data_IF_234237325717
#
_entry.id   IF_234237325717
#
_cell.length_a   1.000
_cell.length_b   1.000
_cell.length_c   1.000
_cell.angle_alpha   90.00
_cell.angle_beta   90.00
_cell.angle_gamma   90.00
#
_symmetry.space_group_name_H-M   'P 1'
#
loop_
_entity.id
_entity.type
_entity.pdbx_description
1 polymer ?
#
# COMPACT_ATOMS: atom_id res chain seq x y z
N UNK A 1 20.35 -8.76 -2.52
CA UNK A 1 18.51 -8.37 -2.16
C UNK A 1 18.02 -9.20 -3.28
N UNK A 2 16.86 -10.36 -2.88
CA UNK A 2 16.10 -10.11 -4.13
C UNK A 2 15.14 -8.87 -4.45
N UNK A 3 14.63 -9.20 -5.34
CA UNK A 3 13.51 -7.97 -5.86
C UNK A 3 12.38 -8.07 -4.67
N UNK A 4 11.78 -6.94 -4.15
CA UNK A 4 10.91 -6.69 -3.88
C UNK A 4 9.52 -5.99 -4.43
N UNK A 5 8.07 -6.20 -4.51
CA UNK A 5 7.27 -5.68 -4.78
C UNK A 5 6.59 -5.16 -3.67
N UNK A 6 6.21 -4.18 -3.15
CA UNK A 6 5.61 -3.58 -1.92
C UNK A 6 4.25 -3.28 -2.76
N UNK A 7 3.22 -3.21 -2.65
CA UNK A 7 1.79 -3.18 -2.85
C UNK A 7 0.84 -2.54 -1.31
N UNK A 8 1.27 -0.75 -0.93
CA UNK A 8 0.87 -0.48 0.39
C UNK A 8 -1.08 -0.05 -0.23
N UNK A 9 -1.50 -0.39 0.82
CA UNK A 9 -3.18 -0.65 0.92
C UNK A 9 -3.84 0.66 1.76
N UNK A 10 -3.86 1.74 1.38
CA UNK A 10 -4.11 2.98 2.53
C UNK A 10 -5.78 2.30 3.13
N UNK A 11 -5.69 2.12 4.37
CA UNK A 11 -6.85 2.47 4.84
C UNK A 11 -7.80 0.86 4.82
N UNK A 12 -7.45 -0.58 4.63
CA UNK A 12 -7.39 -1.90 4.63
C UNK A 12 -7.21 -2.41 6.15
N UNK A 13 -8.15 -3.19 6.73
CA UNK A 13 -7.58 -3.66 7.93
C UNK A 13 -8.47 -5.15 7.72
N UNK A 14 -8.04 -5.86 9.05
CA UNK A 14 -8.58 -7.34 9.18
C UNK A 14 -9.66 -7.05 9.91
N UNK A 15 -11.13 -7.10 9.27
CA UNK A 15 -12.75 -7.21 9.34
C UNK A 15 -13.33 -8.70 9.94
N UNK A 16 -14.10 -8.51 10.88
CA UNK A 16 -14.47 -9.80 11.07
C UNK A 16 -15.51 -10.54 9.56
N UNK A 17 -15.12 -11.27 9.15
CA UNK A 17 -16.28 -12.17 7.92
C UNK A 17 -17.65 -11.91 8.01
N UNK A 18 -18.21 -10.51 7.92
CA UNK A 18 -19.64 -10.23 7.90
C UNK A 18 -19.68 -9.06 6.88
N UNK A 19 -20.86 -9.96 6.24
CA UNK A 19 -21.40 -9.01 4.85
C UNK A 19 -22.19 -7.68 5.27
N UNK A 20 -23.02 -7.28 6.46
CA UNK A 20 -23.86 -6.13 6.34
C UNK A 20 -22.45 -4.91 6.52
N UNK A 21 -21.28 -5.36 6.87
CA UNK A 21 -20.68 -4.25 7.54
C UNK A 21 -19.08 -3.82 7.09
N UNK A 22 -18.46 -5.27 6.54
CA UNK A 22 -17.35 -5.77 5.91
C UNK A 22 -17.66 -5.82 3.98
N UNK A 23 -17.03 -4.92 3.26
CA UNK A 23 -17.27 -5.54 1.64
C UNK A 23 -16.52 -6.55 1.45
N UNK A 24 -15.57 -7.19 1.96
CA UNK A 24 -14.77 -8.10 1.54
C UNK A 24 -15.45 -9.50 1.82
N UNK A 25 -16.60 -9.31 3.22
CA UNK A 25 -17.60 -10.32 3.01
C UNK A 25 -18.89 -10.47 2.03
N UNK A 26 -18.54 -9.62 0.98
CA UNK A 26 -20.12 -9.63 -0.08
C UNK A 26 -19.43 -10.10 -1.00
N UNK A 27 -18.10 -11.02 -1.54
CA UNK A 27 -17.99 -11.94 -2.65
C UNK A 27 -17.32 -12.74 -1.61
N UNK A 28 -16.31 -13.80 -3.16
CA UNK A 28 -15.06 -14.31 -2.75
C UNK A 28 -13.67 -14.08 -3.39
N UNK A 29 -13.21 -13.21 -1.99
CA UNK A 29 -11.84 -12.67 -3.01
C UNK A 29 -10.97 -13.60 -2.61
N UNK A 30 -9.72 -13.42 -4.17
CA UNK A 30 -8.91 -14.01 -3.76
C UNK A 30 -7.70 -14.18 -3.21
N UNK A 31 -6.98 -12.68 -3.37
CA UNK A 31 -5.57 -12.45 -2.61
C UNK A 31 -6.08 -12.05 -1.38
N UNK A 32 -7.43 -10.90 -1.13
CA UNK A 32 -7.62 -10.61 0.08
C UNK A 32 -8.89 -11.42 0.89
N UNK A 33 -8.67 -12.49 0.62
CA UNK A 33 -9.13 -13.52 1.65
C UNK A 33 -8.54 -13.72 2.68
N UNK A 34 -8.51 -12.19 3.47
CA UNK A 34 -8.27 -11.88 4.66
C UNK A 34 -9.01 -11.48 6.13
N UNK A 35 -9.64 -12.39 6.99
CA UNK A 35 -10.72 -11.34 7.73
C UNK A 35 -9.83 -11.98 8.96
N UNK A 36 -10.35 -10.77 10.30
CA UNK A 36 -9.77 -11.31 11.32
C UNK A 36 -10.12 -12.55 12.01
N UNK A 37 -10.98 -13.84 11.35
CA UNK A 37 -11.48 -15.24 11.95
C UNK A 37 -10.59 -15.87 10.77
N UNK A 38 -10.29 -16.03 10.16
CA UNK A 38 -9.73 -16.45 8.92
C UNK A 38 -8.70 -15.72 7.67
N UNK A 39 -7.08 -16.39 7.88
CA UNK A 39 -6.25 -15.66 7.13
C UNK A 39 -6.12 -16.19 5.89
N UNK A 40 -6.89 -16.72 5.27
CA UNK A 40 -6.95 -17.65 3.91
C UNK A 40 -7.53 -18.76 3.40
N UNK A 41 -7.43 -19.31 2.17
CA UNK A 41 -6.51 -19.98 1.51
C UNK A 41 -6.06 -18.38 0.54
N UNK A 42 -4.95 -17.83 0.29
CA UNK A 42 -4.34 -16.90 -0.78
C UNK A 42 -3.39 -18.41 -1.62
N UNK A 43 -3.30 -17.55 -3.43
CA UNK A 43 -3.55 -18.25 -4.14
C UNK A 43 -1.35 -18.06 -4.01
N UNK A 44 -1.52 -19.40 -4.82
CA UNK A 44 0.50 -19.79 -5.30
C UNK A 44 1.30 -19.44 -3.76
N UNK A 45 0.31 -20.26 -2.54
CA UNK A 45 1.40 -20.29 -1.02
C UNK A 45 1.21 -18.91 -0.71
N UNK A 46 0.57 -18.22 -0.72
CA UNK A 46 0.81 -16.55 0.02
C UNK A 46 0.31 -17.20 1.46
N UNK A 47 1.39 -16.34 2.47
CA UNK A 47 0.46 -16.21 3.70
C UNK A 47 0.34 -14.84 3.87
N UNK A 48 -0.96 -15.04 5.06
CA UNK A 48 -1.27 -13.77 5.60
C UNK A 48 -0.66 -14.24 7.04
N UNK A 49 -0.19 -12.46 7.90
CA UNK A 49 0.11 -12.48 9.12
C UNK A 49 -0.56 -10.99 10.05
N UNK A 50 -1.38 -10.89 10.67
CA UNK A 50 -2.00 -9.53 11.09
C UNK A 50 -0.39 -8.97 11.68
N UNK A 51 -0.80 -7.44 11.28
CA UNK A 51 0.36 -6.55 11.37
C UNK A 51 -0.22 -6.03 12.44
N UNK A 52 0.26 -5.25 13.63
CA UNK A 52 -0.49 -4.36 14.76
C UNK A 52 0.06 -2.99 14.22
N UNK A 53 -1.22 -2.14 14.09
CA UNK A 53 -0.50 -0.65 13.84
C UNK A 53 -1.52 0.31 15.34
N UNK A 54 -1.72 -0.67 16.06
CA UNK A 54 -1.50 0.15 17.20
C UNK A 54 -0.25 0.97 17.97
N UNK A 55 0.52 -0.14 17.61
CA UNK A 55 1.99 0.22 18.30
C UNK A 55 2.17 0.56 19.47
N UNK A 56 0.83 -0.29 20.72
CA UNK A 56 0.52 0.26 22.17
C UNK A 56 0.67 1.69 22.41
N UNK A 57 0.39 2.54 21.52
CA UNK A 57 -0.12 4.01 21.52
C UNK A 57 -1.31 4.47 21.95
N UNK A 58 -1.92 4.70 22.82
CA UNK A 58 -3.22 5.35 23.13
C UNK A 58 -4.11 6.03 21.73
N UNK A 59 -5.12 5.41 21.27
CA UNK A 59 -5.80 6.20 20.16
C UNK A 59 -6.30 5.33 18.95
N UNK A 60 -6.90 5.84 17.92
CA UNK A 60 -6.93 4.92 17.11
C UNK A 60 -6.10 5.13 16.03
N UNK A 61 -5.49 4.16 15.65
CA UNK A 61 -4.55 4.01 14.24
C UNK A 61 -4.53 4.88 13.25
N UNK A 62 -3.44 6.41 12.77
CA UNK A 62 -3.46 7.22 11.17
C UNK A 62 -2.54 7.12 10.54
N UNK A 63 -2.94 7.47 9.38
CA UNK A 63 -2.57 7.14 8.10
C UNK A 63 -0.79 8.64 8.38
N UNK A 64 -0.45 9.67 9.35
CA UNK A 64 0.72 10.16 9.18
C UNK A 64 1.53 9.43 9.92
N UNK A 65 1.46 9.02 11.07
CA UNK A 65 2.09 8.04 11.86
C UNK A 65 2.31 6.66 10.82
N UNK A 66 1.44 6.09 10.94
CA UNK A 66 1.14 4.74 10.00
C UNK A 66 1.71 4.46 8.94
N UNK A 67 1.65 5.32 7.87
CA UNK A 67 2.54 5.62 6.93
C UNK A 67 3.78 6.14 7.20
N UNK A 68 4.29 6.56 8.11
CA UNK A 68 5.69 6.79 8.68
C UNK A 68 6.72 6.15 9.34
N UNK A 69 5.82 4.96 9.94
CA UNK A 69 6.03 3.88 10.82
C UNK A 69 6.28 2.83 9.96
N UNK A 70 5.82 2.44 8.64
CA UNK A 70 5.52 1.74 7.57
C UNK A 70 6.95 2.05 7.15
N UNK A 71 7.16 2.88 6.64
CA UNK A 71 8.30 3.47 5.44
C UNK A 71 9.60 3.38 6.33
N UNK A 72 9.65 4.01 7.57
CA UNK A 72 10.88 4.13 8.22
C UNK A 72 11.22 2.84 9.10
N UNK A 73 10.26 1.71 9.24
CA UNK A 73 10.67 0.75 10.75
C UNK A 73 10.70 1.71 12.48
N UNK A 74 10.58 2.94 12.29
CA UNK A 74 9.97 3.52 13.46
C UNK A 74 9.07 3.71 13.68
N UNK A 75 9.12 3.44 15.14
CA UNK A 75 7.04 3.99 16.07
C UNK A 75 7.37 5.36 16.24
N UNK A 76 6.56 5.94 14.73
CA UNK A 76 6.08 7.13 14.58
C UNK A 76 4.84 8.19 15.74
N UNK A 77 4.59 7.03 15.97
CA UNK A 77 3.20 7.29 17.18
C UNK A 77 3.89 7.45 18.45
N UNK A 78 4.56 6.59 18.71
CA UNK A 78 5.59 6.77 19.91
C UNK A 78 5.99 7.95 19.87
N UNK A 79 6.97 8.02 19.04
CA UNK A 79 7.62 9.48 18.46
C UNK A 79 6.70 11.00 19.08
N UNK A 80 5.34 11.30 18.72
CA UNK A 80 4.73 12.12 18.49
C UNK A 80 3.58 12.03 19.80
N UNK A 81 4.03 10.69 20.21
CA UNK A 81 2.77 10.59 22.20
C UNK A 81 1.27 10.47 21.31
N UNK A 82 1.04 10.12 19.96
CA UNK A 82 0.31 10.63 19.41
C UNK A 82 0.02 9.72 18.30
N UNK A 83 -1.14 9.22 17.90
CA UNK A 83 -2.03 9.06 16.20
C UNK A 83 -1.79 10.32 15.64
N UNK A 84 -1.30 10.55 14.47
CA UNK A 84 -1.36 11.63 13.48
C UNK A 84 -2.54 11.08 12.18
N UNK A 85 -3.13 12.06 12.16
CA UNK A 85 -4.11 11.71 10.51
C UNK A 85 -3.74 12.89 9.96
N UNK A 86 -4.09 12.36 8.60
CA UNK A 86 -3.55 13.23 7.40
C UNK A 86 -2.10 12.84 7.04
N UNK A 87 -1.57 14.61 6.58
CA UNK A 87 -0.53 14.60 6.07
C UNK A 87 0.99 14.41 7.50
N UNK A 88 2.00 14.15 7.21
CA UNK A 88 3.51 14.26 8.14
C UNK A 88 3.57 15.86 8.22
N UNK A 89 3.66 15.85 9.64
CA UNK A 89 4.12 17.03 10.40
C UNK A 89 5.63 17.17 10.05
N UNK A 90 6.24 18.18 10.68
CA UNK A 90 7.96 18.46 10.53
C UNK A 90 8.49 17.66 11.05
N UNK A 91 7.98 16.77 12.16
CA UNK A 91 8.85 16.00 12.96
C UNK A 91 9.27 14.75 12.07
N UNK A 92 7.75 14.72 11.69
CA UNK A 92 7.36 13.05 10.33
C UNK A 92 8.42 13.00 9.34
N UNK A 93 8.32 14.48 9.01
CA UNK A 93 9.10 14.68 7.56
C UNK A 93 10.71 14.95 7.62
N UNK A 94 11.16 14.87 8.91
CA UNK A 94 12.58 14.91 9.45
C UNK A 94 13.06 13.24 9.69
N UNK A 95 12.01 12.50 9.87
CA UNK A 95 11.99 11.35 10.47
C UNK A 95 12.11 10.51 9.05
N UNK A 96 11.72 10.61 8.11
CA UNK A 96 11.39 10.11 7.22
C UNK A 96 12.70 10.31 5.58
N UNK A 97 12.96 11.62 5.62
CA UNK A 97 14.36 12.27 5.06
C UNK A 97 15.28 11.07 5.50
N UNK A 98 15.55 10.94 6.63
CA UNK A 98 16.74 10.77 7.29
C UNK A 98 16.25 8.59 7.32
N UNK A 99 15.57 8.48 7.35
CA UNK A 99 15.32 6.66 8.15
C UNK A 99 13.82 6.30 7.28
N UNK A 100 13.31 6.51 5.92
CA UNK A 100 12.95 5.97 5.25
C UNK A 100 13.62 4.58 4.58
N UNK A 101 12.81 3.65 4.27
CA UNK A 101 13.89 2.31 3.73
C UNK A 101 14.45 3.06 2.21
N UNK A 102 13.30 4.04 1.43
CA UNK A 102 13.71 4.67 0.26
C UNK A 102 14.83 4.80 0.28
N UNK A 103 15.22 6.15 1.12
CA UNK A 103 16.42 7.17 2.06
C UNK A 103 17.43 5.86 2.08
N UNK A 104 17.23 5.31 2.73
CA UNK A 104 18.52 4.03 3.58
C UNK A 104 19.06 3.06 1.65
N UNK A 105 17.93 2.16 1.68
CA UNK A 105 17.78 1.84 -0.09
C UNK A 105 19.07 2.98 -1.46
N UNK A 106 18.14 4.36 -1.26
CA UNK A 106 19.03 4.94 -2.30
C UNK A 106 20.62 5.18 -2.28
N UNK A 107 21.14 5.35 -0.64
CA UNK A 107 22.11 5.25 -0.40
C UNK A 107 22.94 4.39 -0.59
N UNK A 108 22.39 2.80 -0.51
CA UNK A 108 23.17 1.78 -0.99
C UNK A 108 23.22 1.51 -2.31
N UNK A 109 22.92 2.73 -3.24
CA UNK A 109 23.03 2.35 -4.66
C UNK A 109 21.93 1.27 -5.29
N UNK A 110 20.66 1.13 -4.63
CA UNK A 110 19.29 0.14 -4.75
C UNK A 110 18.79 1.02 -5.83
N UNK A 111 18.25 0.41 -6.95
CA UNK A 111 17.80 0.97 -7.49
C UNK A 111 15.65 0.42 -6.75
N UNK A 112 15.14 1.60 -6.69
CA UNK A 112 13.62 2.07 -6.21
C UNK A 112 12.90 3.05 -7.30
N UNK A 113 11.69 2.38 -7.14
CA UNK A 113 10.71 3.01 -8.05
C UNK A 113 9.49 3.06 -6.79
N UNK A 114 9.06 4.46 -7.14
CA UNK A 114 7.31 4.76 -6.26
C UNK A 114 6.63 4.56 -8.06
N UNK A 115 5.89 3.21 -8.05
CA UNK A 115 4.76 3.46 -9.55
C UNK A 115 3.19 4.23 -9.49
N UNK A 116 3.67 4.93 -8.97
CA UNK A 116 2.28 5.86 -8.87
C UNK A 116 2.51 7.23 -9.79
N UNK A 117 1.73 7.24 -10.60
CA UNK A 117 1.85 8.23 -11.89
C UNK A 117 0.79 9.54 -11.15
N UNK A 118 1.97 10.87 -11.40
CA UNK A 118 1.40 12.51 -11.01
C UNK A 118 0.82 12.63 -12.16
N UNK A 119 -0.54 13.95 -11.83
CA UNK A 119 -0.30 14.65 -13.69
C UNK A 119 0.84 16.15 -13.41
N UNK A 120 -0.05 16.79 -14.58
CA UNK A 120 1.42 18.11 -14.64
C UNK A 120 0.43 19.01 -13.81
N UNK A 121 -0.66 19.01 -13.21
CA UNK A 121 -1.72 19.91 -12.36
C UNK A 121 -0.72 19.68 -11.08
N UNK A 122 -0.60 18.32 -10.80
CA UNK A 122 0.46 18.61 -9.09
C UNK A 122 2.09 19.44 -9.11
N UNK A 123 2.25 19.16 -10.47
CA UNK A 123 3.35 20.15 -10.18
C UNK A 123 3.29 21.33 -10.07
N UNK A 124 2.35 21.64 -11.20
CA UNK A 124 2.25 23.57 -11.09
C UNK A 124 1.41 24.11 -10.25
N UNK A 125 0.57 23.35 -9.33
CA UNK A 125 -0.40 23.80 -8.20
C UNK A 125 0.27 22.57 -7.23
N UNK A 126 1.76 22.83 -6.94
CA UNK A 126 1.99 22.02 -5.36
C UNK A 126 1.84 22.26 -4.25
N UNK A 127 1.43 21.39 -3.72
CA UNK A 127 0.20 21.46 -2.33
C UNK A 127 1.17 21.58 -1.36
N UNK A 128 1.06 22.19 0.05
CA UNK A 128 1.74 22.64 1.19
C UNK A 128 1.87 21.33 1.62
N UNK A 129 1.12 20.37 1.62
CA UNK A 129 1.24 19.47 2.27
C UNK A 129 0.96 18.06 1.74
N UNK A 130 1.85 17.40 1.72
CA UNK A 130 2.10 16.24 0.51
C UNK A 130 1.71 14.90 1.69
N UNK A 131 1.62 13.52 0.79
CA UNK A 131 1.77 12.27 1.33
C UNK A 131 3.37 11.51 1.89
N UNK A 132 2.95 10.95 2.68
CA UNK A 132 4.55 10.29 3.07
C UNK A 132 4.97 9.62 1.81
N UNK A 133 4.15 9.31 1.21
CA UNK A 133 4.90 8.47 -0.10
C UNK A 133 5.38 9.39 -0.91
N UNK A 134 5.40 10.77 -1.12
CA UNK A 134 5.26 11.42 -2.03
C UNK A 134 6.86 12.38 -1.47
N UNK A 135 6.86 12.49 -0.15
CA UNK A 135 7.62 13.44 0.82
C UNK A 135 8.71 12.29 0.98
N UNK A 136 8.79 10.75 1.08
CA UNK A 136 9.73 9.90 1.04
C UNK A 136 10.36 9.70 0.06
N UNK A 137 9.62 9.75 -1.53
CA UNK A 137 10.23 9.85 -3.12
C UNK A 137 10.91 11.03 -3.03
N UNK A 138 10.54 12.54 -2.76
CA UNK A 138 10.94 13.57 -3.09
C UNK A 138 12.42 13.81 -1.88
N UNK A 139 12.30 13.28 -0.62
CA UNK A 139 13.23 13.61 0.09
C UNK A 139 14.47 12.49 -0.17
N UNK A 140 14.44 11.57 -0.82
CA UNK A 140 15.22 10.22 -1.42
C UNK A 140 15.89 10.84 -2.73
N UNK A 141 15.37 12.01 -3.52
CA UNK A 141 15.83 12.47 -4.82
C UNK A 141 15.40 11.36 -5.87
N UNK A 142 14.43 10.66 -5.40
CA UNK A 142 13.29 9.65 -6.61
C UNK A 142 12.68 10.68 -7.21
N UNK A 143 13.11 10.64 -8.32
CA UNK A 143 11.90 10.91 -9.72
C UNK A 143 10.75 10.69 -9.33
N UNK A 144 9.49 11.36 -9.61
CA UNK A 144 7.98 10.78 -9.58
C UNK A 144 7.57 10.78 -10.89
N UNK A 145 6.88 9.87 -11.50
CA UNK A 145 6.20 9.09 -12.54
C UNK A 145 4.87 10.22 -12.86
N UNK A 146 5.39 10.41 -14.40
CA UNK A 146 4.36 11.53 -14.34
C UNK A 146 3.65 10.92 -16.15
N UNK A 147 2.59 11.70 -16.59
CA UNK A 147 1.82 10.84 -17.52
C UNK A 147 2.30 10.04 -18.99
N UNK A 148 3.67 10.72 -19.38
CA UNK A 148 4.56 10.48 -20.33
C UNK A 148 4.87 9.15 -19.95
N UNK A 149 5.45 8.45 -18.83
CA UNK A 149 5.87 7.38 -17.77
C UNK A 149 4.70 6.32 -17.74
N UNK A 150 3.55 7.07 -17.48
CA UNK A 150 1.88 5.88 -17.88
C UNK A 150 2.05 5.47 -19.43
N UNK A 151 1.87 6.16 -20.26
CA UNK A 151 1.47 6.02 -21.91
C UNK A 151 2.67 5.41 -22.18
N UNK A 152 4.20 5.14 -21.35
CA UNK A 152 5.32 4.59 -22.21
C UNK A 152 5.16 2.99 -20.94
N UNK A 153 3.97 2.48 -20.41
CA UNK A 153 3.89 1.67 -19.34
C UNK A 153 4.26 1.88 -18.45
N UNK A 154 5.63 2.06 -17.86
CA UNK A 154 5.89 2.53 -16.47
C UNK A 154 5.90 2.91 -15.62
N UNK A 155 4.63 3.35 -15.34
CA UNK A 155 3.86 3.48 -14.13
C UNK A 155 2.55 3.33 -13.79
N UNK A 156 1.90 3.49 -12.83
CA UNK A 156 0.38 3.32 -12.34
C UNK A 156 -0.57 4.41 -12.31
N UNK A 157 -1.82 4.71 -12.37
CA UNK A 157 -2.45 5.63 -11.95
C UNK A 157 -3.33 5.40 -10.90
N UNK A 158 -3.32 5.97 -9.76
CA UNK A 158 -3.56 5.93 -8.46
C UNK A 158 -5.02 4.68 -8.48
N UNK A 159 -5.98 4.71 -9.35
CA UNK A 159 -6.88 3.86 -9.90
C UNK A 159 -6.79 2.92 -10.57
N UNK A 160 -5.53 2.49 -10.83
CA UNK A 160 -4.82 1.24 -11.59
C UNK A 160 -5.08 1.25 -13.30
N UNK A 161 -6.19 2.25 -13.53
CA UNK A 161 -7.18 1.97 -14.52
C UNK A 161 -7.02 2.97 -16.02
N UNK A 162 -6.58 3.83 -15.16
CA UNK A 162 -6.64 5.47 -15.85
C UNK A 162 -8.15 6.15 -16.00
N UNK A 163 -9.42 5.27 -15.45
CA UNK A 163 -10.76 5.51 -15.49
C UNK A 163 -10.69 7.35 -15.05
N UNK A 164 -10.38 7.44 -13.70
CA UNK A 164 -9.95 8.99 -13.26
C UNK A 164 -9.34 9.78 -14.03
N UNK A 165 -8.24 9.91 -14.48
CA UNK A 165 -7.41 10.60 -15.52
C UNK A 165 -8.52 10.78 -17.08
N UNK A 166 -9.09 9.70 -17.58
CA UNK A 166 -10.10 10.10 -18.26
C UNK A 166 -11.46 11.11 -18.13
N UNK A 167 -12.08 10.71 -16.96
CA UNK A 167 -13.03 11.71 -16.23
C UNK A 167 -12.40 12.56 -16.22
N UNK A 168 -11.04 13.14 -15.80
CA UNK A 168 -10.10 14.48 -15.55
C UNK A 168 -10.18 15.46 -16.82
N UNK A 169 -10.38 14.16 -17.70
CA UNK A 169 -9.98 15.33 -19.02
C UNK A 169 -8.48 14.82 -20.18
N UNK A 170 -7.94 13.95 -19.46
CA UNK A 170 -6.51 13.63 -19.65
C UNK A 170 -6.72 12.43 -21.16
N UNK A 171 -6.01 12.41 -22.13
CA UNK A 171 -6.10 11.86 -23.08
C UNK A 171 -5.05 10.33 -22.69
N UNK A 172 -5.76 9.71 -22.01
CA UNK A 172 -4.68 8.34 -21.81
C UNK A 172 -5.76 6.84 -22.12
N UNK A 173 -5.16 5.67 -22.34
CA UNK A 173 -5.85 4.90 -22.30
C UNK A 173 -6.44 4.17 -21.45
N UNK A 174 -7.77 3.79 -21.14
CA UNK A 174 -8.67 3.04 -20.13
C UNK A 174 -7.88 1.56 -19.85
N UNK A 175 -7.43 1.13 -18.96
CA UNK A 175 -6.86 0.05 -18.60
C UNK A 175 -7.79 -0.91 -17.95
N UNK A 176 -7.63 -2.62 -18.16
CA UNK A 176 -8.45 -3.48 -16.80
C UNK A 176 -7.46 -3.27 -16.20
N UNK A 177 -8.05 -4.33 -15.10
CA UNK A 177 -6.77 -4.66 -13.76
C UNK A 177 -5.99 -5.54 -14.18
N UNK A 178 -6.18 -6.35 -14.71
CA UNK A 178 -5.19 -7.37 -15.53
C UNK A 178 -3.50 -7.08 -16.40
N UNK A 179 -4.50 -5.52 -17.73
CA UNK A 179 -3.28 -4.74 -18.19
C UNK A 179 -2.23 -4.03 -17.17
N UNK A 180 -2.85 -3.45 -16.21
CA UNK A 180 -2.38 -2.89 -15.04
C UNK A 180 -1.29 -3.45 -14.59
N UNK A 181 -1.68 -4.80 -13.92
CA UNK A 181 -0.74 -5.93 -13.29
C UNK A 181 0.26 -6.16 -13.95
N UNK A 182 0.01 -6.44 -15.62
CA UNK A 182 1.72 -6.56 -16.14
C UNK A 182 2.38 -5.26 -16.15
N UNK A 183 1.91 -4.38 -16.11
CA UNK A 183 2.41 -3.11 -16.14
C UNK A 183 3.09 -2.96 -14.65
N UNK A 184 2.91 -3.22 -13.56
CA UNK A 184 3.60 -3.06 -12.54
C UNK A 184 4.25 -4.33 -12.34
N UNK A 185 4.23 -5.56 -12.99
CA UNK A 185 4.98 -6.86 -12.91
C UNK A 185 6.41 -6.39 -13.80
N UNK A 186 6.29 -5.63 -14.60
CA UNK A 186 7.28 -5.31 -15.13
C UNK A 186 8.01 -4.24 -14.55
N UNK A 187 7.31 -3.49 -13.84
CA UNK A 187 8.15 -2.48 -12.75
C UNK A 187 8.94 -3.39 -11.51
N UNK A 188 7.99 -3.61 -10.82
CA UNK A 188 8.82 -5.17 -10.32
C UNK A 188 10.26 -6.09 -10.43
N UNK A 189 10.08 -6.08 -11.84
CA UNK A 189 11.31 -6.63 -12.75
C UNK A 189 12.85 -5.74 -12.77
N UNK A 190 12.15 -4.72 -13.08
CA UNK A 190 13.22 -3.34 -13.49
C UNK A 190 13.82 -3.11 -12.73
N UNK A 191 13.51 -3.16 -10.83
CA UNK A 191 13.63 -2.55 -9.88
C UNK A 191 14.45 -3.48 -8.78
N UNK A 192 15.49 -3.37 -7.83
CA UNK A 192 15.57 -3.61 -7.09
C UNK A 192 14.49 -3.74 -5.74
N UNK A 193 13.53 -2.62 -5.36
CA UNK A 193 12.70 -2.26 -5.00
C UNK A 193 11.74 -1.54 -5.94
N UNK A 194 10.64 -2.30 -5.79
CA UNK A 194 8.95 -1.08 -6.45
C UNK A 194 8.04 -1.01 -5.73
N UNK A 195 7.56 -0.08 -5.20
CA UNK A 195 6.43 0.58 -4.29
C UNK A 195 4.99 1.27 -5.18
N UNK A 196 3.48 0.45 -5.08
CA UNK A 196 2.93 1.01 -5.30
C UNK A 196 1.62 1.52 -4.12
N UNK A 197 1.04 2.66 -4.20
CA UNK A 197 0.08 3.19 -3.35
C UNK A 197 -1.46 3.14 -3.85
N UNK A 198 -2.22 2.39 -3.03
CA UNK A 198 -3.43 2.65 -3.58
C UNK A 198 -4.15 2.62 -2.17
N UNK A 199 -4.84 4.22 -2.68
CA UNK A 199 -5.83 4.84 -1.32
C UNK A 199 -7.08 5.23 -1.65
N UNK A 200 -7.89 4.60 -2.53
CA UNK A 200 -8.86 4.70 -2.56
C UNK A 200 -9.74 3.77 -1.67
N UNK A 201 -9.06 2.93 -0.67
CA UNK A 201 -9.89 2.23 0.34
C UNK A 201 -10.16 3.23 1.46
N UNK A 202 -8.85 3.86 1.65
CA UNK A 202 -9.33 4.77 3.00
C UNK A 202 -10.27 6.03 2.08
N UNK A 203 -10.12 6.85 1.05
CA UNK A 203 -11.33 7.30 0.82
C UNK A 203 -12.55 6.95 0.41
N UNK A 204 -12.68 5.75 0.53
CA UNK A 204 -14.22 4.74 -0.21
C UNK A 204 -14.45 4.43 1.95
N UNK A 205 -13.93 4.08 2.59
CA UNK A 205 -13.97 3.91 4.07
C UNK A 205 -14.59 4.79 4.64
N UNK A 206 -14.57 6.39 4.07
CA UNK A 206 -14.73 7.94 4.75
C UNK A 206 -16.09 8.32 3.83
N UNK A 207 -16.09 7.95 3.05
CA UNK A 207 -17.04 8.63 2.13
C UNK A 207 -17.80 7.64 1.08
N UNK A 208 -17.45 6.51 0.89
CA UNK A 208 -18.46 5.66 0.05
C UNK A 208 -19.66 5.34 0.28
N UNK A 209 -20.40 4.54 -0.42
CA UNK A 209 -21.62 3.67 0.19
C UNK A 209 -21.01 2.07 0.07
N UNK A 210 -22.17 1.86 0.74
CA UNK A 210 -21.73 -0.14 0.56
C UNK A 210 -21.12 -0.45 -0.53
N UNK A 211 -21.89 -0.37 -1.77
CA UNK A 211 -21.67 -0.42 -2.93
C UNK A 211 -20.52 0.04 -3.76
N UNK A 212 -20.40 1.17 -3.52
CA UNK A 212 -18.99 1.71 -4.05
C UNK A 212 -17.98 0.78 -3.21
N UNK A 213 -17.68 0.64 -1.85
CA UNK A 213 -16.75 -0.20 -1.03
C UNK A 213 -16.56 -1.50 -1.90
N UNK A 214 -17.25 -2.35 -1.96
CA UNK A 214 -17.64 -3.84 -2.71
C UNK A 214 -16.85 -3.56 -3.85
N UNK A 215 -17.48 -2.25 -4.65
CA UNK A 215 -16.59 -1.94 -6.05
C UNK A 215 -15.18 -1.96 -6.29
N UNK A 216 -14.94 -1.21 -5.30
CA UNK A 216 -13.59 -1.05 -4.98
C UNK A 216 -12.87 -1.96 -4.23
N UNK A 217 -12.96 -3.00 -3.60
CA UNK A 217 -12.16 -3.70 -3.13
C UNK A 217 -12.41 -5.19 -3.89
N UNK A 218 -13.18 -5.13 -4.36
CA UNK A 218 -13.53 -6.19 -5.81
C UNK A 218 -12.28 -6.23 -6.76
N UNK A 219 -12.81 -4.68 -7.37
CA UNK A 219 -11.52 -4.30 -8.94
C UNK A 219 -9.95 -4.36 -8.32
N UNK A 220 -9.94 -4.40 -6.99
CA UNK A 220 -8.42 -4.17 -6.14
C UNK A 220 -8.38 -5.67 -5.95
N UNK A 221 -8.91 -6.66 -5.40
CA UNK A 221 -8.38 -8.48 -5.37
C UNK A 221 -8.77 -8.84 -6.57
N UNK A 222 -9.19 -8.15 -7.96
CA UNK A 222 -8.88 -8.60 -9.16
C UNK A 222 -7.66 -8.14 -9.85
N UNK A 223 -7.28 -7.03 -9.95
CA UNK A 223 -5.63 -6.45 -10.05
C UNK A 223 -4.51 -7.22 -9.13
N UNK A 224 -5.26 -7.39 -7.88
CA UNK A 224 -3.82 -7.84 -6.84
C UNK A 224 -3.56 -9.54 -7.90
N UNK A 225 -4.93 -10.03 -7.50
CA UNK A 225 -4.63 -11.33 -8.52
C UNK A 225 -3.69 -11.82 -9.83
N UNK A 226 -4.13 -10.66 -10.44
CA UNK A 226 -3.40 -10.76 -11.49
C UNK A 226 -2.01 -10.41 -11.43
N UNK A 227 -1.80 -9.69 -10.50
CA UNK A 227 -0.25 -8.83 -9.98
C UNK A 227 0.47 -10.39 -9.33
N UNK A 228 -0.29 -11.53 -8.87
CA UNK A 228 0.42 -12.23 -7.91
C UNK A 228 0.78 -13.53 -8.89
N UNK A 229 -0.30 -13.62 -10.21
CA UNK A 229 0.36 -14.69 -11.11
C UNK A 229 1.09 -14.17 -11.97
N UNK A 230 1.32 -12.93 -12.17
CA UNK A 230 3.01 -12.40 -13.29
C UNK A 230 3.64 -12.21 -12.62
N UNK A 231 4.14 -12.10 -11.62
CA UNK A 231 5.28 -12.08 -10.45
C UNK A 231 5.61 -13.49 -10.51
N UNK A 232 7.62 -13.23 -11.09
CA UNK A 232 8.24 -14.48 -11.05
C UNK A 232 8.56 -14.98 -8.95
N UNK A 233 7.36 -15.69 -8.52
CA UNK A 233 8.09 -15.49 -6.97
C UNK A 233 9.06 -16.65 -6.78
N UNK A 234 9.51 -17.20 -7.70
CA UNK A 234 11.28 -17.62 -7.21
C UNK A 234 12.49 -16.61 -7.23
N UNK A 235 12.03 -15.68 -7.81
CA UNK A 235 13.36 -14.98 -7.81
C UNK A 235 12.76 -13.32 -7.05
N UNK A 236 11.43 -13.25 -7.08
CA UNK A 236 10.71 -11.77 -6.58
C UNK A 236 10.04 -12.04 -4.93
N UNK A 237 9.82 -11.18 -4.42
CA UNK A 237 8.53 -11.04 -3.46
C UNK A 237 7.97 -10.12 -3.84
N UNK A 238 6.68 -10.43 -2.63
CA UNK A 238 5.67 -9.43 -2.64
C UNK A 238 5.32 -9.12 -1.34
N UNK A 239 4.99 -8.25 -1.08
CA UNK A 239 4.51 -7.69 0.61
C UNK A 239 3.35 -6.64 -0.38
N UNK A 240 1.99 -7.05 0.30
CA UNK A 240 0.91 -6.57 0.45
C UNK A 240 0.58 -6.06 2.02
N UNK A 241 -0.06 -4.57 2.44
CA UNK A 241 -0.04 -4.33 3.74
C UNK A 241 -0.84 -3.03 4.02
N UNK A 242 -1.01 -2.62 4.88
CA UNK A 242 -1.90 -1.07 4.99
C UNK A 242 -1.10 -0.99 6.40
N UNK A 243 -1.45 0.44 6.58
CA UNK A 243 -1.00 1.06 7.64
C UNK A 243 -2.25 1.41 9.01
N UNK A 244 -3.37 1.41 8.10
CA UNK A 244 -4.64 1.12 9.66
C UNK A 244 -5.98 0.53 8.60
N UNK A 245 -6.90 0.19 9.40
CA UNK A 245 -7.73 -0.24 9.05
C UNK A 245 -8.93 0.99 9.21
N UNK A 246 -9.85 0.66 7.60
CA UNK A 246 -11.31 1.11 7.15
C UNK A 246 -12.00 0.98 6.89
N UNK A 247 -12.13 0.59 5.44
CA UNK A 247 -12.80 -0.70 4.65
C UNK A 247 -13.20 -1.30 5.10
N UNK A 248 -12.82 -2.14 6.11
CA UNK A 248 -13.46 -3.98 6.07
C UNK A 248 -14.18 -3.48 7.16
N UNK A 249 -14.85 -2.10 7.97
CA UNK A 249 -15.88 -1.76 8.48
C UNK A 249 -16.35 -0.65 8.31
N UNK A 250 -17.44 -0.70 7.20
CA UNK A 250 -18.20 -0.16 6.99
C UNK A 250 -19.30 0.69 7.92
N UNK A 251 -19.39 -0.34 9.19
CA UNK A 251 -20.43 0.23 10.29
C UNK A 251 -19.68 1.22 11.12
N UNK A 252 -18.47 1.28 10.94
CA UNK A 252 -18.12 2.17 11.89
C UNK A 252 -17.49 3.53 10.92
N UNK A 253 -17.86 4.51 11.94
CA UNK A 253 -17.41 6.00 11.33
C UNK A 253 -15.79 6.30 11.24
N UNK A 254 -14.81 5.84 10.32
CA UNK A 254 -13.11 6.18 10.19
C UNK A 254 -12.60 5.13 10.78
N UNK A 255 -11.52 5.47 10.93
CA UNK A 255 -10.56 4.19 11.19
C UNK A 255 -10.91 3.32 12.25
N UNK A 256 -10.48 2.47 12.01
CA UNK A 256 -10.60 1.03 13.27
C UNK A 256 -9.37 0.68 13.90
N UNK A 257 -9.23 -0.07 14.94
CA UNK A 257 -8.14 -0.31 15.90
C UNK A 257 -7.45 -1.95 15.12
N UNK A 258 -8.09 -2.92 14.14
CA UNK A 258 -8.24 -3.36 13.72
C UNK A 258 -6.36 -3.69 13.34
N UNK A 259 -5.82 -5.07 13.34
CA UNK A 259 -5.07 -5.18 12.54
C UNK A 259 -5.05 -5.05 11.22
N UNK A 260 -3.89 -4.99 10.42
CA UNK A 260 -4.24 -4.98 9.22
C UNK A 260 -3.62 -6.20 8.35
N UNK A 261 -3.90 -6.51 7.36
CA UNK A 261 -3.08 -7.44 6.55
C UNK A 261 -1.78 -7.48 6.25
N UNK A 262 -0.30 -8.00 6.89
CA UNK A 262 0.51 -8.35 5.98
C UNK A 262 0.84 -9.76 5.30
N UNK A 263 -0.04 -9.49 4.10
CA UNK A 263 0.29 -10.47 3.07
C UNK A 263 1.59 -10.83 2.43
N UNK A 264 2.70 -11.80 2.30
CA UNK A 264 4.02 -11.89 1.45
C UNK A 264 3.80 -13.36 0.84
N UNK A 265 4.62 -13.21 -0.27
CA UNK A 265 4.72 -13.93 -1.65
C UNK A 265 6.35 -14.43 -1.34
N UNK A 266 7.03 -15.37 -1.80
CA UNK A 266 8.11 -15.53 -2.53
C UNK A 266 9.26 -15.19 -1.86
N UNK A 267 10.74 -15.39 -1.63
CA UNK A 267 11.68 -15.77 -0.77
C UNK A 267 11.74 -14.70 0.89
N UNK A 268 10.52 -13.58 0.43
CA UNK A 268 10.82 -13.05 1.84
C UNK A 268 9.75 -13.61 3.12
N UNK A 269 8.92 -15.19 2.48
CA UNK A 269 8.26 -15.32 3.74
C UNK A 269 9.16 -16.22 4.87
N UNK A 270 10.36 -16.49 3.89
CA UNK A 270 11.77 -17.21 4.73
C UNK A 270 11.71 -16.55 5.94
N UNK A 271 12.07 -15.24 6.17
CA UNK A 271 11.81 -14.07 6.83
C UNK A 271 10.57 -13.89 7.82
N UNK A 272 9.87 -14.42 7.49
CA UNK A 272 8.73 -14.34 8.54
C UNK A 272 8.01 -15.88 8.73
N UNK A 273 8.65 -16.72 8.35
CA UNK A 273 8.47 -17.98 9.03
C UNK A 273 8.29 -18.38 10.36
N UNK A 274 7.14 -19.01 10.81
CA UNK A 274 7.17 -18.93 12.13
C UNK A 274 6.30 -17.93 12.78
N UNK A 275 5.88 -16.96 12.34
CA UNK A 275 5.76 -15.71 12.85
C UNK A 275 4.41 -15.54 12.53
N UNK A 276 3.42 -15.22 13.56
CA UNK A 276 1.99 -15.57 14.03
C UNK A 276 1.35 -13.75 13.75
N UNK A 277 2.60 -12.85 14.08
CA UNK A 277 2.13 -11.61 14.43
C UNK A 277 3.01 -10.49 14.05
N UNK A 278 2.92 -9.67 13.53
CA UNK A 278 4.32 -8.15 13.15
C UNK A 278 3.35 -7.15 13.71
N UNK A 279 4.29 -6.09 13.81
CA UNK A 279 3.80 -4.79 14.20
C UNK A 279 4.20 -4.39 12.41
N UNK A 280 3.88 -2.57 12.65
CA UNK A 280 4.49 -1.63 11.75
C UNK A 280 5.50 -1.62 11.42
N UNK A 281 6.39 -1.52 12.84
CA UNK A 281 7.61 -1.09 12.85
C UNK A 281 8.86 -2.31 11.91
N UNK A 282 8.05 -3.56 11.91
CA UNK A 282 9.13 -4.08 11.09
C UNK A 282 8.39 -4.53 9.77
N UNK A 283 8.08 -3.80 8.93
CA UNK A 283 7.52 -4.03 7.12
C UNK A 283 8.67 -3.64 6.42
N UNK A 284 9.11 -2.39 7.22
CA UNK A 284 10.55 -1.81 6.39
C UNK A 284 11.90 -2.98 6.77
N UNK A 285 12.12 -3.33 7.99
CA UNK A 285 13.55 -4.43 8.09
C UNK A 285 13.35 -5.46 6.72
N UNK A 286 11.58 -5.58 6.65
CA UNK A 286 11.85 -7.11 6.02
C UNK A 286 12.05 -6.37 4.99
N UNK A 287 11.77 -5.55 4.37
CA UNK A 287 11.74 -4.93 2.88
C UNK A 287 13.19 -4.83 2.47
N UNK A 288 13.94 -4.32 3.93
CA UNK A 288 15.59 -4.09 3.14
C UNK A 288 16.59 -5.06 3.37
N UNK A 289 16.26 -6.68 3.75
CA UNK A 289 16.67 -7.70 4.32
C UNK A 289 17.15 -8.19 2.94
#
# INVERSE_FOLDING_TARGET
MGRVLLIFIDGLGLGPSDSPCNPLARFSPRVLNCFSDRLGPLPRDGICIPVDTCLRVIGIPQSATGQATLFTGVNAAELLGRHLSGFPNQELRALLAQESFVQRLSKRNCSVNFANTYTPAFFENRPRWVSVTTWVCESAGLRLNVLPDLLAERSLYMDFTNRLLVNDGHNVPVWTPEKAADVLARQARAYDVCFYEYFLCDVAGHRGTPEQNETIVRELDEFLSHVVDRLDLEDSSLVITSDHGNIEDSCVAGHTANPVPGLFWGPIQERVNGRSRLDLTEIAPLIEA
#
